data_IF_051642415486
#
_entry.id   IF_051642415486
#
_cell.length_a   1.000
_cell.length_b   1.000
_cell.length_c   1.000
_cell.angle_alpha   90.00
_cell.angle_beta   90.00
_cell.angle_gamma   90.00
#
_symmetry.space_group_name_H-M   'P 1'
#
loop_
_entity.id
_entity.type
_entity.pdbx_description
1 polymer ?
#
# COMPACT_ATOMS: atom_id res chain seq x y z
N UNK A 1 -8.55 -11.85 16.37
CA UNK A 1 -8.13 -10.93 16.53
C UNK A 1 -7.91 -9.57 15.54
N UNK A 2 -8.56 -8.26 15.78
CA UNK A 2 -9.45 -7.53 14.63
C UNK A 2 -7.90 -6.45 14.46
N UNK A 3 -8.20 -5.94 13.41
CA UNK A 3 -6.78 -4.97 12.83
C UNK A 3 -7.30 -3.72 12.18
N UNK A 4 -7.02 -2.82 12.36
CA UNK A 4 -7.23 -1.85 11.35
C UNK A 4 -6.06 -0.89 11.04
N UNK A 5 -6.35 -0.98 9.27
CA UNK A 5 -5.47 -0.36 8.83
C UNK A 5 -5.75 1.00 8.63
N UNK A 6 -5.03 1.91 9.19
CA UNK A 6 -5.23 3.80 8.85
C UNK A 6 -4.76 4.46 7.93
N UNK A 7 -5.25 5.44 6.94
CA UNK A 7 -4.50 6.09 6.31
C UNK A 7 -3.95 5.68 4.68
N UNK A 8 -4.56 4.69 4.62
CA UNK A 8 -4.24 4.08 3.05
C UNK A 8 -4.52 5.10 2.08
N UNK A 9 -3.70 6.27 1.93
CA UNK A 9 -4.27 7.29 1.02
C UNK A 9 -3.12 6.94 0.04
N UNK A 10 -2.88 7.76 -1.06
CA UNK A 10 -2.70 8.06 -2.11
C UNK A 10 -0.91 9.30 -1.83
N UNK A 11 -1.60 9.81 -1.08
CA UNK A 11 -0.27 10.52 -0.55
C UNK A 11 0.68 9.51 0.14
N UNK A 12 0.27 8.77 1.03
CA UNK A 12 0.84 7.89 2.16
C UNK A 12 1.39 6.38 1.55
N UNK A 13 0.45 6.25 0.44
CA UNK A 13 1.25 5.11 -0.01
C UNK A 13 0.86 5.03 -1.87
N UNK A 14 1.36 5.05 -2.11
CA UNK A 14 3.30 4.65 -1.93
C UNK A 14 3.81 6.14 -1.21
N UNK A 15 4.55 5.69 -0.08
CA UNK A 15 5.40 6.62 0.31
C UNK A 15 6.52 7.24 -0.72
N UNK A 16 6.70 7.96 -1.22
CA UNK A 16 7.23 8.53 -2.14
C UNK A 16 8.81 8.98 -1.82
N UNK A 17 8.70 9.24 -0.61
CA UNK A 17 10.34 9.44 0.10
C UNK A 17 11.11 7.99 0.40
N UNK A 18 10.04 6.44 0.21
CA UNK A 18 10.38 5.40 -0.07
C UNK A 18 10.80 4.98 -0.99
N UNK A 19 10.20 5.06 -2.08
CA UNK A 19 10.25 4.47 -3.52
C UNK A 19 10.98 5.23 -4.42
N UNK A 20 12.12 4.67 -4.93
CA UNK A 20 12.99 5.01 -6.20
C UNK A 20 12.91 5.78 -7.23
N UNK A 21 12.54 7.04 -7.83
CA UNK A 21 12.06 7.56 -8.95
C UNK A 21 12.43 6.54 -10.32
N UNK A 22 11.59 6.33 -10.92
CA UNK A 22 11.66 5.06 -11.80
C UNK A 22 12.88 5.85 -13.15
N UNK A 23 12.97 6.77 -13.19
CA UNK A 23 14.10 8.07 -13.53
C UNK A 23 15.55 7.72 -13.39
N UNK A 24 15.69 7.45 -12.10
CA UNK A 24 16.98 7.14 -11.33
C UNK A 24 17.12 5.52 -11.62
N UNK A 25 16.32 4.69 -11.12
CA UNK A 25 16.41 3.02 -11.24
C UNK A 25 15.47 2.45 -11.40
N UNK A 26 14.75 1.98 -12.78
CA UNK A 26 13.68 1.62 -12.86
C UNK A 26 13.54 0.39 -12.47
N UNK A 27 14.61 -0.81 -12.01
CA UNK A 27 14.73 -1.98 -11.05
C UNK A 27 14.15 -2.01 -10.28
N UNK A 28 14.58 -1.02 -8.74
CA UNK A 28 14.93 -0.77 -7.50
C UNK A 28 13.23 -0.27 -7.40
N UNK A 29 12.99 0.82 -8.29
CA UNK A 29 11.51 1.33 -8.37
C UNK A 29 10.67 0.44 -8.21
N UNK A 30 10.66 -1.00 -8.84
CA UNK A 30 9.55 -1.54 -8.91
C UNK A 30 9.52 -2.20 -7.56
N UNK A 31 10.79 -2.76 -7.24
CA UNK A 31 11.01 -3.19 -6.11
C UNK A 31 10.18 -2.68 -5.02
N UNK A 32 10.84 -1.31 -4.83
CA UNK A 32 10.12 -0.60 -3.52
C UNK A 32 8.47 -0.44 -3.72
N UNK A 33 7.93 -0.27 -4.80
CA UNK A 33 6.74 -0.42 -5.10
C UNK A 33 6.00 -1.92 -4.54
N UNK A 34 6.74 -2.75 -4.56
CA UNK A 34 6.51 -4.23 -4.47
C UNK A 34 6.64 -4.34 -3.18
N UNK A 35 7.36 -3.94 -2.34
CA UNK A 35 7.55 -4.03 -1.10
C UNK A 35 6.64 -2.95 -0.17
N UNK A 36 6.06 -1.98 -1.15
CA UNK A 36 4.56 -1.31 -0.20
C UNK A 36 3.39 -2.34 0.05
N UNK A 37 3.47 -3.19 -1.16
CA UNK A 37 2.34 -3.87 -1.56
C UNK A 37 2.15 -4.78 -0.62
N UNK A 38 3.56 -5.87 -0.23
CA UNK A 38 3.57 -6.44 0.38
C UNK A 38 3.39 -6.54 2.17
N UNK A 39 3.38 -4.99 1.98
CA UNK A 39 3.49 -4.65 3.77
C UNK A 39 1.95 -4.50 3.39
N UNK A 40 1.09 -3.98 2.76
CA UNK A 40 -0.02 -3.68 3.08
C UNK A 40 -1.06 -4.91 3.25
N UNK A 41 -0.48 -6.26 1.84
CA UNK A 41 -0.83 -7.44 1.98
C UNK A 41 -0.57 -8.27 3.69
N UNK A 42 0.44 -7.90 3.94
CA UNK A 42 0.59 -8.13 5.63
C UNK A 42 -0.20 -8.28 6.06
N UNK A 43 0.34 -6.59 6.21
CA UNK A 43 -1.21 -5.84 7.54
C UNK A 43 -2.83 -6.50 7.48
N UNK A 44 -3.06 -6.55 5.84
CA UNK A 44 -4.09 -6.91 5.62
C UNK A 44 -4.57 -8.41 6.31
N UNK A 45 -3.54 -9.33 5.88
CA UNK A 45 -3.91 -10.67 6.12
C UNK A 45 -3.64 -11.18 7.45
N UNK A 46 -2.77 -9.92 8.31
CA UNK A 46 -2.74 -10.65 9.99
C UNK A 46 -4.38 -10.48 10.82
N UNK A 47 -5.37 -9.67 9.57
CA UNK A 47 -6.70 -9.81 10.72
C UNK A 47 -7.23 -11.03 10.47
N UNK A 48 -7.47 -11.91 12.06
CA UNK A 48 -8.01 -12.98 11.64
C UNK A 48 -9.92 -12.63 11.80
N UNK A 49 -9.99 -11.97 12.63
CA UNK A 49 -11.62 -11.74 12.96
C UNK A 49 -12.54 -10.55 12.26
N UNK A 50 -12.13 -9.43 12.25
CA UNK A 50 -12.17 -8.40 10.70
C UNK A 50 -10.90 -7.40 10.63
N UNK A 51 -11.07 -6.92 9.52
CA UNK A 51 -10.50 -6.48 8.69
C UNK A 51 -11.04 -4.84 8.85
N UNK A 52 -10.83 -3.46 9.22
CA UNK A 52 -11.22 -2.07 8.72
C UNK A 52 -10.18 -1.37 8.06
N UNK A 53 -10.43 -0.61 7.16
CA UNK A 53 -9.13 0.10 6.26
C UNK A 53 -10.08 1.26 6.28
N UNK A 54 -9.16 2.33 6.39
CA UNK A 54 -9.41 3.68 6.43
C UNK A 54 -8.15 4.80 5.77
N UNK A 55 -8.98 5.84 4.80
CA UNK A 55 -8.47 6.98 4.17
C UNK A 55 -8.96 7.94 4.43
N UNK A 56 -7.95 9.00 4.41
CA UNK A 56 -8.21 10.61 3.88
C UNK A 56 -8.48 11.23 2.91
N UNK A 57 -9.04 12.02 2.37
CA UNK A 57 -9.09 12.27 1.27
C UNK A 57 -8.98 11.08 0.03
N UNK A 58 -8.59 11.04 -0.74
CA UNK A 58 -7.60 10.15 -2.07
C UNK A 58 -6.99 8.86 -1.55
N UNK A 59 -8.08 7.78 -2.09
CA UNK A 59 -7.85 6.07 -1.70
C UNK A 59 -6.18 5.90 -2.44
N UNK A 60 -5.51 5.34 -2.14
CA UNK A 60 -4.32 4.67 -2.51
C UNK A 60 -4.95 4.01 -3.54
N UNK A 61 -3.86 3.80 -4.97
CA UNK A 61 -4.12 2.84 -5.89
C UNK A 61 -3.79 1.76 -5.72
N UNK A 62 -3.30 1.61 -4.89
CA UNK A 62 -3.41 -0.11 -4.20
C UNK A 62 -4.21 -0.40 -3.85
N UNK A 63 -5.44 0.14 -3.16
CA UNK A 63 -6.72 -0.72 -3.14
C UNK A 63 -8.12 -0.57 -4.35
N UNK A 64 -7.19 -0.34 -5.27
CA UNK A 64 -7.93 -0.43 -6.67
C UNK A 64 -8.12 -2.02 -7.28
N UNK A 65 -9.38 -2.23 -7.39
CA UNK A 65 -9.80 -3.58 -7.51
C UNK A 65 -8.93 -4.18 -8.93
N UNK A 66 -7.53 -5.66 -8.73
CA UNK A 66 -7.67 -5.75 -9.82
C UNK A 66 -8.63 -6.12 -10.93
N UNK A 67 -8.66 -5.89 -11.89
CA UNK A 67 -9.85 -5.75 -13.11
C UNK A 67 -9.07 -6.58 -13.71
N UNK A 68 -9.23 -8.19 -13.80
CA UNK A 68 -9.02 -9.49 -14.41
C UNK A 68 -9.83 -9.28 -15.95
#
# INVERSE_FOLDING_TARGET
RCVAVVGVTSSVLPFAPHVTPADVDPVQHRSDLLAEHCLLFVACTRARDALAISWSGERSRMLDPVTG
#
